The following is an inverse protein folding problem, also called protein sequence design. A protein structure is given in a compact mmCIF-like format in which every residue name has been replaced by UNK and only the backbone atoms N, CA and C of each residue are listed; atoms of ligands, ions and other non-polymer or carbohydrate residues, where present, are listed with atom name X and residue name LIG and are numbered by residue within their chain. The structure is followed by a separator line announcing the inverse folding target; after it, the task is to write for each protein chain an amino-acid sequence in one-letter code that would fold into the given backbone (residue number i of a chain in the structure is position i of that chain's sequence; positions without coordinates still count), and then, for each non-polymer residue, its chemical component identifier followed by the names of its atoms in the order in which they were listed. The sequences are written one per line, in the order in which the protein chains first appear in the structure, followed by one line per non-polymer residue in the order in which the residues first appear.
data_IF_084912857282
#
_entry.id   IF_084912857282
#
_cell.length_a   1.000
_cell.length_b   1.000
_cell.length_c   1.000
_cell.angle_alpha   90.00
_cell.angle_beta   90.00
_cell.angle_gamma   90.00
#
_symmetry.space_group_name_H-M   'P 1'
#
loop_
_entity.id
_entity.type
_entity.pdbx_description
1 polymer ?
#
# COMPACT_ATOMS: atom_id res chain seq x y z
N UNK A 1 -6.12 33.17 -18.68
CA UNK A 1 -7.46 31.96 -17.85
C UNK A 1 -7.29 31.13 -19.13
N UNK A 2 -6.33 30.05 -19.17
CA UNK A 2 -6.18 29.09 -17.84
C UNK A 2 -5.04 28.59 -19.02
N UNK A 3 -3.65 28.36 -18.55
CA UNK A 3 -3.11 26.91 -18.84
C UNK A 3 -3.95 26.09 -18.47
N UNK A 4 -4.32 25.37 -18.92
CA UNK A 4 -4.77 23.43 -18.72
C UNK A 4 -3.93 22.74 -18.41
N UNK A 5 -3.19 22.79 -17.71
CA UNK A 5 -2.61 21.95 -16.88
C UNK A 5 -3.14 20.01 -17.12
N UNK A 6 -2.40 19.45 -17.88
CA UNK A 6 -2.84 18.68 -17.88
C UNK A 6 -2.12 17.80 -16.82
N UNK A 7 -1.40 18.49 -15.78
CA UNK A 7 -1.07 17.32 -14.82
C UNK A 7 -1.68 16.18 -14.21
N UNK A 8 -0.88 15.42 -14.80
CA UNK A 8 -1.03 13.90 -14.69
C UNK A 8 -0.98 14.07 -12.74
N UNK A 9 -1.37 13.69 -12.35
CA UNK A 9 -1.77 13.40 -10.85
C UNK A 9 0.08 13.62 -10.49
N UNK A 10 0.61 14.21 -9.44
CA UNK A 10 2.23 13.65 -9.11
C UNK A 10 1.63 12.01 -8.39
N UNK A 11 2.69 11.55 -8.15
CA UNK A 11 2.39 10.27 -8.09
C UNK A 11 1.72 9.75 -6.58
N UNK A 12 2.22 10.49 -5.99
CA UNK A 12 1.33 10.61 -4.60
C UNK A 12 0.13 10.89 -4.14
N UNK A 13 -0.55 11.95 -5.32
CA UNK A 13 -1.80 11.95 -5.65
C UNK A 13 -2.30 11.05 -6.13
N UNK A 14 -1.63 10.34 -7.23
CA UNK A 14 -2.83 9.18 -7.85
C UNK A 14 -2.93 7.63 -7.33
N UNK A 15 -1.25 7.72 -5.97
CA UNK A 15 -1.45 6.27 -4.84
C UNK A 15 -2.72 6.88 -3.91
N UNK A 16 -3.06 8.20 -3.84
CA UNK A 16 -4.02 8.52 -2.78
C UNK A 16 -5.14 8.18 -3.22
N UNK A 17 -5.65 8.61 -4.47
CA UNK A 17 -6.80 8.45 -5.49
C UNK A 17 -6.72 6.67 -5.61
N UNK A 18 -6.32 5.91 -6.22
CA UNK A 18 -6.06 4.56 -6.34
C UNK A 18 -6.43 3.60 -4.64
N UNK A 19 -6.20 4.37 -3.73
CA UNK A 19 -6.12 3.60 -2.40
C UNK A 19 -7.59 3.89 -2.15
N UNK A 20 -8.26 5.41 -2.12
CA UNK A 20 -9.18 5.73 -1.84
C UNK A 20 -10.47 5.13 -2.91
N UNK A 21 -10.55 4.81 -4.54
CA UNK A 21 -11.05 4.11 -5.13
C UNK A 21 -11.41 2.58 -4.19
N UNK A 22 -10.23 1.60 -3.97
CA UNK A 22 -9.98 0.73 -3.49
C UNK A 22 -10.89 0.41 -2.30
N UNK A 23 -10.99 1.34 -1.16
CA UNK A 23 -11.71 1.58 -0.08
C UNK A 23 -12.95 1.59 -0.62
N UNK A 24 -13.64 2.51 -1.54
CA UNK A 24 -15.26 2.62 -1.78
C UNK A 24 -15.38 1.33 -2.69
N UNK A 25 -14.26 1.29 -3.10
CA UNK A 25 -14.57 -0.74 -3.90
C UNK A 25 -14.98 -1.73 -2.68
N UNK A 26 -14.32 -1.52 -1.62
CA UNK A 26 -14.54 -2.68 -0.21
C UNK A 26 -15.28 -2.30 0.45
N UNK A 27 -16.36 -1.36 0.21
CA UNK A 27 -16.64 -0.56 1.49
C UNK A 27 -17.47 -1.46 3.08
N UNK A 28 -18.23 -2.55 2.65
CA UNK A 28 -17.99 -3.79 3.30
C UNK A 28 -16.87 -3.91 4.40
N UNK A 29 -15.68 -4.19 3.84
CA UNK A 29 -14.25 -4.28 4.34
C UNK A 29 -14.05 -2.94 5.51
N UNK A 30 -13.68 -3.31 6.58
CA UNK A 30 -13.28 -2.40 7.80
C UNK A 30 -11.89 -1.72 7.44
N UNK A 31 -11.55 -1.24 6.17
CA UNK A 31 -10.34 -0.28 5.75
C UNK A 31 -10.24 0.63 5.94
N UNK A 32 -10.05 1.62 6.82
CA UNK A 32 -10.13 2.98 7.61
C UNK A 32 -8.49 3.57 7.33
N UNK A 33 -7.74 2.95 6.58
CA UNK A 33 -6.08 3.66 6.68
C UNK A 33 -5.17 3.63 8.06
N UNK A 34 -5.73 2.50 8.57
CA UNK A 34 -5.14 2.65 10.19
C UNK A 34 -4.61 1.18 10.23
N UNK A 35 -3.14 1.13 11.09
CA UNK A 35 -2.51 0.07 11.00
C UNK A 35 -3.12 -0.82 11.70
N UNK A 36 -4.04 -1.00 12.72
CA UNK A 36 -4.80 -2.42 12.47
C UNK A 36 -6.13 -2.82 11.52
N UNK A 37 -6.21 -1.79 10.36
CA UNK A 37 -7.30 -2.17 9.32
C UNK A 37 -6.15 -2.93 8.21
N UNK A 38 -4.93 -3.11 8.12
CA UNK A 38 -3.85 -4.08 7.42
C UNK A 38 -4.36 -5.77 7.77
N UNK A 39 -4.57 -5.87 8.61
CA UNK A 39 -5.20 -7.23 9.24
C UNK A 39 -6.55 -7.34 8.51
N UNK A 40 -7.46 -6.53 8.15
CA UNK A 40 -8.45 -7.26 7.40
C UNK A 40 -7.96 -6.97 6.10
N UNK A 41 -7.32 -5.92 5.34
CA UNK A 41 -6.13 -6.36 4.11
C UNK A 41 -6.07 -7.48 4.12
N UNK A 42 -5.35 -8.19 4.53
CA UNK A 42 -4.53 -9.59 5.02
C UNK A 42 -5.84 -10.69 4.39
N UNK A 43 -6.75 -10.52 5.24
CA UNK A 43 -7.89 -11.30 4.80
C UNK A 43 -8.69 -11.35 3.85
N UNK A 44 -9.17 -10.03 3.39
CA UNK A 44 -9.34 -9.83 2.18
C UNK A 44 -8.49 -10.19 0.84
N UNK A 45 -7.27 -10.64 0.80
CA UNK A 45 -6.55 -10.58 0.24
C UNK A 45 -6.41 -12.16 -0.01
N UNK A 46 -6.31 -12.56 0.93
CA UNK A 46 -6.32 -14.34 1.34
C UNK A 46 -7.29 -15.02 0.78
N UNK A 47 -8.72 -14.35 1.12
CA UNK A 47 -9.97 -14.47 1.02
C UNK A 47 -10.11 -14.23 -1.42
N UNK A 48 -10.11 -13.43 -1.73
CA UNK A 48 -10.40 -13.29 -2.72
C UNK A 48 -9.02 -13.37 -3.84
N UNK A 49 -8.15 -13.13 -3.70
CA UNK A 49 -6.85 -13.38 -4.52
C UNK A 49 -5.97 -14.62 -3.77
N UNK A 50 -5.92 -15.51 -4.84
CA UNK A 50 -4.65 -16.74 -5.06
C UNK A 50 -3.84 -16.37 -5.95
N UNK A 51 -2.45 -17.47 -5.87
CA UNK A 51 -1.30 -17.75 -6.43
C UNK A 51 -2.33 -18.14 -8.30
N UNK A 52 -3.30 -19.03 -7.97
CA UNK A 52 -4.40 -18.89 -9.68
C UNK A 52 -4.84 -17.82 -10.33
N UNK A 53 -4.91 -17.14 -9.74
CA UNK A 53 -5.44 -15.47 -10.36
C UNK A 53 -4.18 -14.75 -11.15
N UNK A 54 -2.47 -15.12 -10.23
CA UNK A 54 -1.69 -14.58 -11.19
C UNK A 54 -0.89 -15.26 -12.04
N UNK A 55 -0.91 -16.84 -12.27
CA UNK A 55 -1.19 -17.13 -13.62
C UNK A 55 -1.95 -16.65 -15.05
N UNK A 56 -3.66 -16.42 -14.44
CA UNK A 56 -4.50 -16.28 -14.94
C UNK A 56 -4.74 -14.59 -15.83
N UNK A 57 -4.20 -13.95 -14.84
CA UNK A 57 -4.24 -12.42 -15.32
C UNK A 57 -2.97 -11.13 -14.66
N UNK A 58 -2.03 -11.38 -15.49
CA UNK A 58 -0.87 -11.05 -14.99
C UNK A 58 -0.87 -9.66 -14.92
N UNK A 59 -1.64 -8.77 -15.49
CA UNK A 59 -1.98 -7.24 -15.79
C UNK A 59 -2.77 -6.61 -15.14
N UNK A 60 -3.87 -7.40 -14.97
CA UNK A 60 -4.94 -7.37 -14.59
C UNK A 60 -4.52 -7.09 -12.18
N UNK A 61 -3.57 -8.27 -12.06
CA UNK A 61 -2.91 -8.44 -11.24
C UNK A 61 -1.52 -7.21 -10.70
N UNK A 62 -0.91 -6.56 -11.91
CA UNK A 62 -0.14 -5.91 -11.63
C UNK A 62 -1.13 -4.46 -11.03
N UNK A 63 -2.18 -4.11 -11.64
CA UNK A 63 -3.52 -2.85 -11.21
C UNK A 63 -3.82 -3.49 -9.70
N UNK A 64 -4.00 -4.60 -9.75
CA UNK A 64 -4.48 -4.84 -7.85
C UNK A 64 -3.17 -4.31 -7.16
N UNK A 65 -1.97 -4.39 -7.38
CA UNK A 65 -0.91 -4.41 -6.93
C UNK A 65 -0.89 -3.17 -6.28
N UNK A 66 -0.88 -2.09 -7.42
CA UNK A 66 -0.61 -1.21 -7.63
C UNK A 66 -1.78 -0.63 -6.05
N UNK A 67 -3.08 -1.01 -6.40
CA UNK A 67 -4.43 -0.48 -5.79
C UNK A 67 -3.68 -0.81 -3.72
N UNK A 68 -3.17 -1.80 -3.54
CA UNK A 68 -2.78 -2.60 -2.19
C UNK A 68 -1.47 -1.89 -1.83
N UNK A 69 -0.59 -1.61 -3.14
CA UNK A 69 0.33 -0.72 -2.79
C UNK A 69 0.13 0.87 -2.05
N UNK A 70 -1.03 1.13 -2.82
CA UNK A 70 -1.49 2.23 -2.86
C UNK A 70 -1.96 2.27 -1.37
N UNK A 71 -2.77 1.39 -0.89
CA UNK A 71 -3.51 1.46 0.78
C UNK A 71 -2.55 1.07 1.90
N UNK A 72 -1.11 0.31 1.65
CA UNK A 72 -0.36 0.35 2.77
C UNK A 72 0.27 2.22 2.33
N UNK A 73 0.55 2.01 1.60
CA UNK A 73 1.61 3.30 1.74
C UNK A 73 0.93 4.81 2.37
N UNK A 74 -0.53 4.84 1.82
CA UNK A 74 -1.29 6.00 2.43
C UNK A 74 -1.59 5.39 3.66
N UNK A 75 -1.94 4.16 4.44
CA UNK A 75 -1.95 4.03 5.34
C UNK A 75 -0.52 4.47 6.73
N UNK A 76 0.43 4.02 6.08
CA UNK A 76 1.76 4.24 6.61
C UNK A 76 2.16 6.06 6.71
N UNK A 77 1.88 7.14 5.59
CA UNK A 77 1.68 7.85 5.47
C UNK A 77 0.82 9.07 6.49
N UNK A 78 -0.56 8.51 6.69
CA UNK A 78 -1.35 8.89 7.31
C UNK A 78 -1.38 8.71 9.08
N UNK A 79 -0.88 7.65 9.24
CA UNK A 79 -0.62 6.80 10.45
C UNK A 79 0.58 7.54 11.39
N UNK A 80 2.08 7.58 10.44
CA UNK A 80 2.75 8.07 10.86
C UNK A 80 4.07 9.11 10.18
N UNK A 81 3.05 9.79 9.38
CA UNK A 81 3.63 11.06 8.79
C UNK A 81 4.89 10.30 7.39
N UNK A 82 4.47 9.05 7.13
CA UNK A 82 5.23 8.28 5.77
C UNK A 82 5.56 9.68 5.13
N UNK A 83 6.78 9.33 4.70
CA UNK A 83 6.79 10.26 3.11
C UNK A 83 6.91 9.34 2.06
N UNK A 84 6.56 9.55 0.75
CA UNK A 84 6.55 9.45 -0.06
C UNK A 84 7.92 9.18 -0.83
N UNK A 85 8.45 8.15 -1.14
CA UNK A 85 9.88 8.49 -1.86
C UNK A 85 10.17 7.81 -2.86
N UNK A 86 10.84 8.12 -3.98
CA UNK A 86 11.06 7.86 -5.82
C UNK A 86 12.10 6.90 -5.81
N UNK A 87 12.21 5.35 -5.68
CA UNK A 87 13.18 4.66 -5.80
C UNK A 87 13.46 4.60 -7.08
N UNK A 88 14.72 4.07 -7.43
CA UNK A 88 15.29 4.04 -9.03
C UNK A 88 13.90 3.21 -9.75
N UNK A 89 13.60 2.04 -9.00
CA UNK A 89 12.47 1.30 -9.93
C UNK A 89 11.44 1.17 -9.58
N UNK A 90 10.84 1.38 -8.01
CA UNK A 90 9.69 1.75 -7.40
C UNK A 90 9.53 2.84 -6.78
N UNK A 91 8.64 3.30 -6.22
CA UNK A 91 7.81 4.23 -5.24
C UNK A 91 8.04 3.53 -3.66
N UNK A 92 8.42 3.99 -2.68
CA UNK A 92 8.36 3.58 -1.25
C UNK A 92 7.85 4.44 -0.41
N UNK A 93 7.43 3.95 0.93
CA UNK A 93 7.42 5.11 1.73
C UNK A 93 8.85 4.89 3.10
N UNK A 94 9.20 6.24 3.39
CA UNK A 94 10.01 6.31 4.39
C UNK A 94 9.18 6.49 5.84
N UNK A 95 9.38 5.71 6.73
CA UNK A 95 9.07 6.26 7.78
C UNK A 95 9.94 6.85 9.23
N UNK A 96 9.66 7.46 9.96
CA UNK A 96 11.12 7.76 11.05
C UNK A 96 10.35 7.53 12.20
N UNK A 97 11.34 6.79 13.20
CA UNK A 97 10.93 6.67 14.73
C UNK A 97 11.70 6.53 15.51
N UNK A 98 11.74 6.80 16.75
CA UNK A 98 12.72 7.45 17.58
C UNK A 98 14.03 6.38 17.61
N UNK A 99 14.41 5.05 17.26
CA UNK A 99 15.39 4.36 17.06
C UNK A 99 15.76 4.45 15.68
N UNK A 100 15.43 5.17 14.61
CA UNK A 100 16.14 5.07 13.32
C UNK A 100 14.76 5.72 11.87
N UNK A 101 15.23 4.92 10.99
CA UNK A 101 14.53 5.31 9.79
C UNK A 101 14.37 4.08 8.99
N UNK A 102 12.91 3.98 8.51
CA UNK A 102 12.87 2.89 7.65
C UNK A 102 12.61 2.98 6.23
N UNK A 103 12.35 2.33 5.48
CA UNK A 103 11.87 2.54 4.11
C UNK A 103 11.40 0.73 3.50
N UNK A 104 9.50 1.56 3.22
CA UNK A 104 8.84 0.33 3.27
C UNK A 104 8.70 0.21 1.72
N UNK A 105 9.17 -0.81 0.91
CA UNK A 105 8.46 -1.06 -0.51
C UNK A 105 6.66 -1.50 -0.68
N UNK A 106 6.25 -0.72 -0.43
CA UNK A 106 4.97 -1.14 -0.41
C UNK A 106 4.13 -1.91 -1.54
N UNK A 107 4.50 -1.83 -2.81
CA UNK A 107 4.15 -2.47 -3.85
C UNK A 107 4.98 -3.48 -4.07
N UNK A 108 6.20 -4.11 -3.32
CA UNK A 108 6.87 -5.29 -3.27
C UNK A 108 5.84 -6.16 -1.81
N UNK A 109 5.83 -5.39 -1.21
CA UNK A 109 4.70 -6.19 -0.30
C UNK A 109 3.35 -6.30 -1.07
N UNK A 110 2.88 -5.35 -1.62
CA UNK A 110 1.93 -5.84 -2.51
C UNK A 110 1.69 -6.96 -3.25
N UNK A 111 2.65 -7.23 -4.53
CA UNK A 111 3.23 -8.29 -5.08
C UNK A 111 3.10 -9.57 -4.88
N UNK A 112 3.84 -9.43 -3.49
CA UNK A 112 4.39 -10.62 -2.44
C UNK A 112 3.01 -11.32 -2.03
N UNK A 113 1.97 -10.50 -1.38
CA UNK A 113 0.74 -10.94 -0.84
C UNK A 113 -0.33 -11.42 -2.15
N UNK A 114 0.19 -11.18 -3.23
CA UNK A 114 -0.62 -11.92 -4.27
C UNK A 114 0.08 -13.09 -4.96
N UNK A 115 1.15 -13.78 -4.30
CA UNK A 115 1.25 -14.80 -4.42
C UNK A 115 1.85 -15.75 -3.20
N UNK A 116 1.85 -15.20 -2.14
CA UNK A 116 1.74 -16.16 -1.04
C UNK A 116 0.97 -15.54 -0.12
N UNK A 117 0.87 -16.38 1.06
CA UNK A 117 -0.34 -15.62 2.33
C UNK A 117 -0.14 -14.30 2.50
N UNK A 118 -1.30 -13.10 2.27
CA UNK A 118 -0.74 -11.98 2.87
C UNK A 118 0.08 -11.51 3.75
N UNK A 119 0.88 -10.58 4.28
CA UNK A 119 1.40 -10.11 5.41
C UNK A 119 1.00 -8.74 5.53
N UNK A 120 1.04 -7.85 4.77
CA UNK A 120 0.28 -6.63 5.28
C UNK A 120 0.83 -6.16 6.79
N UNK A 121 -0.11 -6.44 7.77
CA UNK A 121 0.08 -6.37 9.35
C UNK A 121 1.42 -7.08 9.74
N UNK A 122 1.99 -7.71 8.70
CA UNK A 122 3.05 -8.60 9.55
C UNK A 122 4.44 -7.97 9.39
N UNK A 123 4.34 -7.00 8.06
CA UNK A 123 5.48 -6.51 7.42
C UNK A 123 5.25 -4.83 8.30
N UNK A 124 4.30 -4.33 8.36
CA UNK A 124 3.77 -3.12 9.23
C UNK A 124 4.61 -2.96 10.33
N UNK A 125 4.14 -4.25 12.02
CA UNK A 125 4.29 -4.69 12.57
C UNK A 125 5.89 -4.68 12.93
N UNK A 126 6.87 -5.62 12.28
CA UNK A 126 8.08 -5.61 11.67
C UNK A 126 8.70 -4.39 12.22
N UNK A 127 8.42 -3.98 10.86
CA UNK A 127 9.16 -2.51 10.11
C UNK A 127 8.79 -1.19 11.73
N UNK A 128 7.83 -1.07 12.06
CA UNK A 128 7.59 -0.06 12.98
C UNK A 128 8.26 -0.71 14.23
N UNK A 129 8.22 -2.09 14.87
CA UNK A 129 9.03 -2.42 15.95
C UNK A 129 10.60 -2.09 15.76
N UNK A 130 11.04 -2.43 14.75
CA UNK A 130 12.29 -2.00 14.42
C UNK A 130 13.05 -0.28 14.76
N UNK A 131 11.99 0.84 14.03
CA UNK A 131 12.41 1.93 14.35
C UNK A 131 11.69 2.43 15.84
N UNK A 132 10.78 1.68 16.41
CA UNK A 132 10.25 2.19 18.03
C UNK A 132 8.87 2.89 17.89
N UNK A 133 8.24 2.61 16.74
CA UNK A 133 6.56 3.21 16.85
C UNK A 133 5.66 2.85 17.46
N UNK A 134 6.20 1.51 17.80
CA UNK A 134 4.86 0.81 18.55
C UNK A 134 5.20 0.38 19.94
#
# INVERSE_FOLDING_TARGET
MSADASADPDPPESFRVAAGEFVDYWDDYPLDFTPASLRHLDSLVDTYYGPDDVDSDPEALSGVAVQLGSYLGETLVRAHDGAWQQGRLNWSVTLEGPDGEATVNVFGVAAGALAEPAAFHGTYAEVAGEIGLV
#
